data_IF_122972501383
#
_entry.id   IF_122972501383
#
_cell.length_a   1.000
_cell.length_b   1.000
_cell.length_c   1.000
_cell.angle_alpha   90.00
_cell.angle_beta   90.00
_cell.angle_gamma   90.00
#
_symmetry.space_group_name_H-M   'P 1'
#
loop_
_entity.id
_entity.type
_entity.pdbx_description
1 polymer ?
#
# COMPACT_ATOMS: atom_id res chain seq x y z
N UNK A 1 44.09 -32.76 -23.96
CA UNK A 1 43.29 -31.13 -24.03
C UNK A 1 42.01 -31.90 -24.03
N UNK A 2 41.32 -31.84 -23.12
CA UNK A 2 40.11 -31.80 -22.74
C UNK A 2 39.11 -31.01 -22.59
N UNK A 3 37.72 -29.83 -23.55
CA UNK A 3 37.25 -29.19 -23.35
C UNK A 3 36.36 -29.30 -21.66
N UNK A 4 35.81 -28.26 -20.49
CA UNK A 4 35.41 -28.12 -19.66
C UNK A 4 34.00 -28.07 -20.46
N UNK A 5 33.31 -29.33 -20.84
CA UNK A 5 32.06 -29.45 -20.78
C UNK A 5 31.57 -28.54 -20.27
N UNK A 6 30.62 -27.84 -20.16
CA UNK A 6 29.61 -27.07 -19.21
C UNK A 6 29.09 -28.40 -19.50
N UNK A 7 28.41 -28.48 -18.32
CA UNK A 7 27.53 -30.14 -17.80
C UNK A 7 26.42 -29.16 -18.11
N UNK A 8 25.88 -30.03 -19.56
CA UNK A 8 24.69 -29.53 -20.21
C UNK A 8 23.58 -29.79 -19.50
N UNK A 9 23.63 -30.58 -18.11
CA UNK A 9 22.71 -30.68 -17.15
C UNK A 9 22.55 -29.13 -16.06
N UNK A 10 23.36 -28.60 -16.61
CA UNK A 10 23.55 -27.27 -15.47
C UNK A 10 22.09 -26.36 -16.02
N UNK A 11 21.96 -25.66 -16.97
CA UNK A 11 21.12 -25.14 -17.62
C UNK A 11 19.83 -25.39 -17.27
N UNK A 12 19.17 -26.56 -17.80
CA UNK A 12 17.52 -26.66 -17.21
C UNK A 12 17.57 -27.20 -15.85
N UNK A 13 18.67 -27.25 -15.09
CA UNK A 13 18.27 -27.27 -13.45
C UNK A 13 18.33 -25.56 -13.32
N UNK A 14 18.79 -24.77 -13.60
CA UNK A 14 18.81 -23.10 -13.08
C UNK A 14 17.70 -22.49 -13.65
N UNK A 15 17.46 -23.12 -14.91
CA UNK A 15 15.80 -22.61 -15.36
C UNK A 15 14.78 -23.22 -14.37
N UNK A 16 14.74 -24.29 -14.30
CA UNK A 16 13.74 -24.59 -13.58
C UNK A 16 13.51 -24.13 -11.73
N UNK A 17 15.02 -24.06 -11.06
CA UNK A 17 15.17 -23.73 -10.14
C UNK A 17 15.12 -21.69 -10.12
N UNK A 18 15.19 -20.97 -10.83
CA UNK A 18 14.59 -19.92 -11.59
C UNK A 18 12.99 -19.48 -11.35
N UNK A 19 12.78 -20.47 -12.60
CA UNK A 19 11.10 -20.34 -12.26
C UNK A 19 10.16 -20.96 -11.10
N UNK A 20 10.88 -21.91 -10.42
CA UNK A 20 10.14 -22.47 -9.22
C UNK A 20 9.83 -20.84 -8.27
N UNK A 21 11.04 -20.26 -7.74
CA UNK A 21 11.36 -18.86 -7.58
C UNK A 21 10.47 -17.79 -7.48
N UNK A 22 10.74 -17.67 -8.90
CA UNK A 22 10.21 -16.60 -9.61
C UNK A 22 8.36 -16.77 -8.83
N UNK A 23 7.77 -18.00 -9.36
CA UNK A 23 6.41 -18.34 -8.84
C UNK A 23 6.05 -18.13 -7.44
N UNK A 24 7.29 -18.66 -6.59
CA UNK A 24 6.73 -18.67 -5.08
C UNK A 24 6.82 -17.27 -4.58
N UNK A 25 7.81 -16.01 -5.25
CA UNK A 25 7.51 -15.08 -4.82
C UNK A 25 6.59 -13.97 -5.43
N UNK A 26 6.03 -14.11 -7.18
CA UNK A 26 4.97 -13.86 -7.01
C UNK A 26 3.69 -14.33 -6.60
N UNK A 27 3.56 -15.44 -5.86
CA UNK A 27 2.48 -16.07 -5.17
C UNK A 27 2.48 -15.15 -4.02
N UNK A 28 3.67 -15.43 -3.36
CA UNK A 28 3.83 -14.32 -2.37
C UNK A 28 3.13 -13.04 -2.07
N UNK A 29 3.83 -12.27 -3.18
CA UNK A 29 3.74 -10.91 -3.53
C UNK A 29 1.89 -10.62 -3.85
N UNK A 30 0.73 -11.35 -4.59
CA UNK A 30 0.15 -11.37 -4.59
C UNK A 30 -0.59 -11.57 -3.49
N UNK A 31 -0.37 -12.15 -2.66
CA UNK A 31 -1.00 -12.57 -1.25
C UNK A 31 -0.86 -11.61 -0.14
N UNK A 32 0.53 -11.06 -0.44
CA UNK A 32 0.51 -9.74 0.15
C UNK A 32 -0.66 -8.56 -0.24
N UNK A 33 -0.51 -8.04 -1.63
CA UNK A 33 -1.49 -7.25 -2.07
C UNK A 33 -3.00 -7.27 -1.77
N UNK A 34 -3.46 -8.40 -1.33
CA UNK A 34 -4.83 -9.12 -0.85
C UNK A 34 -4.58 -8.69 0.23
N UNK A 35 -3.73 -8.47 1.28
CA UNK A 35 -3.85 -8.31 2.75
C UNK A 35 -3.87 -6.98 2.66
N UNK A 36 -2.70 -6.25 1.81
CA UNK A 36 -2.63 -4.72 2.01
C UNK A 36 -4.23 -3.81 1.24
N UNK A 37 -4.65 -4.48 0.41
CA UNK A 37 -6.08 -3.78 -0.34
C UNK A 37 -6.89 -4.04 0.48
N UNK A 38 -7.31 -5.13 1.75
CA UNK A 38 -7.85 -5.29 2.99
C UNK A 38 -8.23 -4.12 3.74
N UNK A 39 -6.98 -3.94 4.71
CA UNK A 39 -6.20 -3.47 5.14
C UNK A 39 -6.46 -1.23 4.99
N UNK A 40 -6.28 -0.97 3.27
CA UNK A 40 -6.08 0.59 3.20
C UNK A 40 -7.80 0.50 2.77
N UNK A 41 -8.55 -0.82 2.66
CA UNK A 41 -10.25 -0.10 2.49
C UNK A 41 -10.85 0.12 3.85
N UNK A 42 -10.18 -0.41 4.56
CA UNK A 42 -10.60 -0.69 6.11
C UNK A 42 -10.31 0.88 6.60
N UNK A 43 -8.97 1.23 6.62
CA UNK A 43 -8.43 2.87 6.68
C UNK A 43 -9.22 3.72 5.72
N UNK A 44 -9.82 3.55 4.56
CA UNK A 44 -10.79 4.22 3.95
C UNK A 44 -11.83 4.69 4.57
N UNK A 45 -12.71 3.22 4.62
CA UNK A 45 -13.61 3.43 5.50
C UNK A 45 -13.79 4.15 7.07
N UNK A 46 -12.55 4.23 7.47
CA UNK A 46 -12.73 4.82 8.57
C UNK A 46 -12.44 6.87 8.63
N UNK A 47 -12.23 7.14 7.61
CA UNK A 47 -11.53 8.06 6.55
C UNK A 47 -10.48 8.82 7.17
N UNK A 48 -9.36 7.45 7.32
CA UNK A 48 -7.82 7.92 7.67
C UNK A 48 -7.29 7.83 5.95
N UNK A 49 -7.96 9.10 5.16
CA UNK A 49 -6.99 9.01 3.96
C UNK A 49 -5.75 9.14 3.79
N UNK A 50 -5.08 10.02 4.46
CA UNK A 50 -3.86 9.86 4.68
C UNK A 50 -2.93 9.07 4.91
N UNK A 51 -3.00 7.91 5.56
CA UNK A 51 -2.59 6.37 5.59
C UNK A 51 -2.62 5.56 4.65
N UNK A 52 -3.15 5.99 3.39
CA UNK A 52 -3.71 5.33 1.91
C UNK A 52 -3.04 6.20 0.98
N UNK A 53 -3.48 7.48 0.96
CA UNK A 53 -3.18 8.05 -0.03
C UNK A 53 -1.83 9.64 0.40
N UNK A 54 -1.22 9.60 -0.34
CA UNK A 54 -0.36 11.00 0.39
C UNK A 54 -0.73 11.95 0.36
N UNK A 55 -1.74 12.08 -0.71
CA UNK A 55 -1.89 13.97 -1.03
C UNK A 55 -4.19 13.28 -0.51
N UNK A 56 -4.53 14.16 0.33
CA UNK A 56 -5.98 14.91 0.33
C UNK A 56 -6.73 14.17 -0.73
N UNK A 57 -7.49 13.30 -1.08
CA UNK A 57 -7.91 13.04 -2.04
C UNK A 57 -9.54 13.18 -2.23
N UNK A 58 -10.19 13.99 -2.35
CA UNK A 58 -11.46 14.25 -2.36
C UNK A 58 -11.94 12.92 -3.45
N UNK A 59 -13.00 12.27 -2.41
CA UNK A 59 -13.59 10.94 -2.82
C UNK A 59 -15.09 11.20 -3.31
N UNK A 60 -14.92 11.94 -4.20
CA UNK A 60 -15.67 12.20 -5.29
C UNK A 60 -15.99 10.89 -6.69
N UNK A 61 -16.94 10.57 -7.39
CA UNK A 61 -17.05 9.69 -8.61
C UNK A 61 -16.15 10.56 -9.80
N UNK A 62 -15.49 10.54 -10.56
CA UNK A 62 -15.01 11.17 -11.78
C UNK A 62 -14.97 10.11 -12.80
N UNK A 63 -15.11 10.78 -13.96
CA UNK A 63 -15.19 10.00 -15.39
C UNK A 63 -14.07 8.97 -15.70
N UNK A 64 -12.79 9.37 -15.50
CA UNK A 64 -12.00 9.19 -15.46
C UNK A 64 -11.12 7.60 -14.23
N UNK A 65 -12.09 8.02 -13.33
CA UNK A 65 -12.24 6.92 -12.16
C UNK A 65 -13.14 5.85 -12.84
N UNK A 66 -13.97 6.16 -13.13
CA UNK A 66 -15.03 4.61 -13.95
C UNK A 66 -14.27 3.79 -14.85
N UNK A 67 -13.59 4.45 -15.63
CA UNK A 67 -12.66 3.98 -16.82
C UNK A 67 -11.62 3.40 -15.99
N UNK A 68 -11.12 4.41 -15.03
CA UNK A 68 -9.62 3.07 -13.93
C UNK A 68 -10.38 2.23 -12.97
N UNK A 69 -11.81 1.84 -12.77
CA UNK A 69 -12.25 0.73 -12.07
C UNK A 69 -12.82 -0.40 -12.98
N UNK A 70 -12.94 -0.02 -14.39
CA UNK A 70 -13.20 -0.88 -15.24
C UNK A 70 -12.12 -2.00 -16.04
N UNK A 71 -11.28 -1.19 -15.58
CA UNK A 71 -9.78 -1.64 -16.36
C UNK A 71 -8.80 -2.46 -15.38
N UNK A 72 -9.15 -2.14 -13.97
CA UNK A 72 -8.52 -2.73 -12.85
C UNK A 72 -7.90 -4.03 -12.90
N UNK A 73 -9.18 -4.73 -12.64
CA UNK A 73 -8.63 -6.04 -13.09
C UNK A 73 -7.86 -6.78 -14.33
N UNK A 74 -8.17 -5.97 -15.76
CA UNK A 74 -6.87 -6.13 -16.76
C UNK A 74 -5.72 -5.92 -16.39
N UNK A 75 -5.35 -4.50 -15.65
CA UNK A 75 -3.97 -3.97 -15.39
C UNK A 75 -3.67 -5.35 -14.18
N UNK A 76 -4.40 -5.79 -13.41
CA UNK A 76 -3.70 -6.53 -12.23
C UNK A 76 -3.06 -7.34 -12.67
N UNK A 77 -3.91 -8.44 -13.87
CA UNK A 77 -3.46 -9.55 -14.33
C UNK A 77 -2.40 -9.07 -15.32
N UNK A 78 -2.38 -8.25 -15.85
CA UNK A 78 -1.52 -7.77 -17.17
C UNK A 78 -0.09 -7.85 -16.67
N UNK A 79 0.28 -6.50 -15.64
CA UNK A 79 1.30 -6.70 -14.61
C UNK A 79 1.65 -7.74 -13.81
N UNK A 80 0.83 -8.62 -13.21
CA UNK A 80 1.47 -10.02 -12.59
C UNK A 80 1.74 -10.77 -13.53
N UNK A 81 1.53 -10.82 -14.87
CA UNK A 81 2.26 -11.61 -16.27
C UNK A 81 3.20 -11.48 -16.47
N UNK A 82 3.44 -9.65 -16.96
CA UNK A 82 4.64 -9.48 -17.30
C UNK A 82 5.76 -8.97 -16.42
N UNK A 83 5.31 -8.91 -15.20
CA UNK A 83 6.38 -9.11 -13.74
C UNK A 83 6.79 -10.36 -13.18
N UNK A 84 5.81 -11.41 -13.98
CA UNK A 84 6.86 -12.87 -13.80
C UNK A 84 7.90 -13.30 -14.92
N UNK A 85 7.77 -12.37 -15.84
CA UNK A 85 8.34 -12.96 -17.06
C UNK A 85 9.70 -11.98 -16.95
N UNK A 86 9.28 -10.47 -16.50
CA UNK A 86 10.54 -9.53 -16.02
C UNK A 86 11.57 -10.44 -14.70
N UNK A 87 10.52 -11.04 -13.39
CA UNK A 87 11.11 -11.52 -12.81
C UNK A 87 11.97 -12.85 -12.91
N UNK A 88 11.30 -13.58 -14.19
CA UNK A 88 11.93 -14.70 -14.14
C UNK A 88 13.66 -14.61 -15.61
N UNK A 89 13.66 -13.22 -16.36
CA UNK A 89 14.87 -13.27 -16.46
C UNK A 89 15.59 -12.91 -15.96
N UNK A 90 15.09 -12.46 -14.97
CA UNK A 90 15.88 -11.86 -14.02
C UNK A 90 17.30 -12.86 -13.01
N UNK A 91 15.62 -13.74 -12.64
CA UNK A 91 16.71 -14.90 -11.57
C UNK A 91 16.89 -15.90 -12.94
N UNK A 92 16.94 -16.16 -13.82
CA UNK A 92 17.39 -16.93 -14.41
C UNK A 92 18.89 -16.79 -14.78
N UNK A 93 19.01 -15.36 -15.25
CA UNK A 93 20.72 -14.61 -15.23
C UNK A 93 21.24 -14.51 -13.91
N UNK A 94 20.56 -14.23 -12.59
CA UNK A 94 21.34 -14.39 -11.56
C UNK A 94 21.69 -15.78 -11.17
N UNK A 95 20.65 -16.53 -11.15
CA UNK A 95 21.28 -18.08 -10.94
C UNK A 95 22.12 -18.88 -11.86
N UNK A 96 22.29 -18.39 -13.32
CA UNK A 96 23.44 -19.01 -13.98
C UNK A 96 24.61 -17.88 -13.77
N UNK A 97 24.55 -16.65 -13.42
CA UNK A 97 25.48 -15.96 -12.67
C UNK A 97 26.20 -16.35 -11.48
N UNK A 98 25.50 -17.37 -10.48
CA UNK A 98 25.47 -17.64 -9.61
C UNK A 98 26.60 -18.99 -9.87
N UNK A 99 25.73 -19.67 -10.38
CA UNK A 99 26.28 -20.96 -10.77
C UNK A 99 28.00 -20.77 -11.33
N UNK A 100 28.09 -20.51 -12.40
CA UNK A 100 28.97 -19.92 -12.90
C UNK A 100 30.44 -19.62 -11.95
N UNK A 101 30.07 -18.62 -11.56
CA UNK A 101 31.00 -17.40 -10.39
C UNK A 101 31.20 -18.32 -9.46
N UNK A 102 30.32 -19.02 -8.90
CA UNK A 102 30.83 -19.98 -7.25
C UNK A 102 30.21 -21.11 -7.22
N UNK A 103 29.68 -22.23 -7.93
CA UNK A 103 29.13 -23.06 -7.36
C UNK A 103 30.21 -24.00 -8.33
N UNK A 104 30.51 -23.52 -9.45
CA UNK A 104 31.58 -24.75 -10.60
C UNK A 104 33.06 -24.42 -9.84
N UNK A 105 33.57 -23.03 -9.27
CA UNK A 105 34.89 -23.16 -8.89
C UNK A 105 34.72 -24.01 -7.62
N UNK A 106 33.67 -24.19 -6.92
CA UNK A 106 33.48 -24.65 -5.39
C UNK A 106 33.77 -25.66 -5.54
N UNK A 107 33.12 -26.80 -6.43
CA UNK A 107 33.36 -28.10 -6.82
C UNK A 107 34.30 -28.08 -7.31
N UNK A 108 35.41 -27.68 -8.46
CA UNK A 108 35.87 -28.13 -8.88
C UNK A 108 37.46 -27.67 -8.11
N UNK A 109 37.28 -27.31 -7.29
CA UNK A 109 38.39 -26.75 -6.44
C UNK A 109 39.44 -25.99 -7.00
N UNK A 110 39.01 -24.99 -8.14
CA UNK A 110 40.11 -24.29 -9.15
C UNK A 110 39.95 -22.59 -8.26
N UNK A 111 41.06 -22.11 -7.98
CA UNK A 111 41.26 -21.28 -8.23
C UNK A 111 40.89 -20.01 -8.79
N UNK A 112 39.62 -19.97 -9.47
CA UNK A 112 39.20 -19.25 -10.23
C UNK A 112 39.22 -17.86 -10.31
N UNK A 113 39.27 -16.96 -11.67
CA UNK A 113 39.66 -15.68 -11.54
C UNK A 113 39.09 -14.65 -10.73
N UNK A 114 37.60 -14.87 -9.95
CA UNK A 114 36.98 -14.35 -9.38
C UNK A 114 37.33 -14.15 -7.89
N UNK A 115 37.78 -15.65 -7.51
CA UNK A 115 38.50 -15.78 -6.56
C UNK A 115 40.35 -15.16 -6.18
N UNK A 116 40.70 -15.21 -7.05
CA UNK A 116 42.13 -14.72 -6.92
C UNK A 116 41.72 -13.04 -7.19
N UNK A 117 40.91 -12.35 -8.04
CA UNK A 117 40.96 -11.17 -7.95
C UNK A 117 40.55 -11.03 -6.28
N UNK A 118 39.39 -11.43 -5.77
CA UNK A 118 38.95 -11.14 -4.21
C UNK A 118 40.51 -11.23 -3.13
N UNK A 119 41.25 -12.52 -3.48
CA UNK A 119 42.22 -12.40 -2.34
C UNK A 119 43.29 -11.40 -2.67
N UNK A 120 43.36 -10.59 -4.41
CA UNK A 120 44.18 -9.46 -4.68
C UNK A 120 44.07 -8.57 -3.66
N UNK A 121 42.84 -8.45 -3.62
CA UNK A 121 41.79 -6.87 -3.16
C UNK A 121 41.46 -6.98 -1.91
N UNK A 122 41.83 -7.41 -1.37
CA UNK A 122 41.27 -7.72 0.24
C UNK A 122 42.01 -6.07 1.58
N UNK A 123 43.33 -5.93 0.49
CA UNK A 123 43.67 -4.87 1.04
C UNK A 123 42.77 -4.00 1.01
N UNK A 124 42.28 -3.67 -0.36
CA UNK A 124 41.60 -2.50 -0.44
C UNK A 124 40.76 -2.42 -0.07
N UNK A 125 39.71 -3.45 0.29
CA UNK A 125 38.21 -3.52 0.99
C UNK A 125 38.57 -3.42 2.05
N UNK A 126 40.12 -4.04 3.12
CA UNK A 126 40.00 -3.56 4.41
C UNK A 126 40.62 -1.93 4.63
N UNK A 127 41.05 -1.57 3.81
CA UNK A 127 41.45 0.23 3.72
C UNK A 127 40.20 1.00 3.96
N UNK A 128 39.20 0.81 3.29
CA UNK A 128 38.15 1.44 2.87
C UNK A 128 37.14 1.16 4.30
N UNK A 129 36.53 -0.41 5.01
CA UNK A 129 36.56 -0.89 5.96
C UNK A 129 36.82 0.14 7.23
N UNK A 130 38.33 0.53 7.46
CA UNK A 130 39.12 0.73 8.35
C UNK A 130 38.74 2.94 8.39
N UNK A 131 39.11 3.35 7.06
CA UNK A 131 38.26 4.81 6.83
C UNK A 131 36.96 4.83 7.66
N UNK A 132 36.00 4.22 6.93
CA UNK A 132 34.78 4.43 7.91
C UNK A 132 34.94 4.29 9.27
N UNK A 133 35.43 3.17 9.55
CA UNK A 133 35.53 3.09 11.11
C UNK A 133 36.23 4.17 11.66
N UNK A 134 37.41 4.69 11.74
CA UNK A 134 38.12 5.68 11.73
C UNK A 134 37.20 7.35 11.57
N UNK A 135 36.33 7.37 10.84
CA UNK A 135 35.46 8.42 10.39
C UNK A 135 34.29 8.28 11.17
N UNK A 136 33.91 7.46 11.47
CA UNK A 136 32.85 7.05 12.64
C UNK A 136 33.11 7.25 14.35
N UNK A 137 34.35 6.64 14.09
CA UNK A 137 35.31 6.86 15.45
C UNK A 137 35.64 8.47 15.93
N UNK A 138 36.18 9.03 14.56
CA UNK A 138 36.55 10.78 15.12
C UNK A 138 35.41 11.64 15.02
N UNK A 139 34.16 10.94 14.47
CA UNK A 139 32.79 11.79 14.86
C UNK A 139 32.13 12.24 15.74
N UNK A 140 32.38 10.56 16.22
CA UNK A 140 32.25 10.48 18.05
C UNK A 140 33.07 11.04 19.05
N UNK A 141 34.21 11.06 19.10
CA UNK A 141 35.17 11.36 19.96
C UNK A 141 35.85 12.56 20.06
N UNK A 142 36.07 13.20 18.53
CA UNK A 142 36.77 14.04 18.38
C UNK A 142 35.29 15.26 17.54
N UNK A 143 34.37 15.19 17.20
CA UNK A 143 33.64 16.06 16.41
C UNK A 143 32.26 16.70 17.24
N UNK A 144 32.20 15.72 17.87
CA UNK A 144 30.34 15.80 18.62
C UNK A 144 30.63 15.84 19.69
N UNK A 145 30.33 17.36 20.99
CA UNK A 145 30.11 17.23 21.85
C UNK A 145 28.79 16.61 22.89
N UNK A 146 29.63 15.64 23.36
CA UNK A 146 28.23 14.84 24.45
C UNK A 146 27.50 15.72 25.18
N UNK A 147 27.02 16.95 24.85
CA UNK A 147 25.96 17.96 26.10
C UNK A 147 24.23 17.28 26.06
N UNK A 148 23.98 16.64 27.06
CA UNK A 148 22.60 16.04 26.98
C UNK A 148 21.65 16.75 26.33
N UNK A 149 21.49 17.95 26.22
CA UNK A 149 20.35 18.95 25.69
C UNK A 149 21.05 19.66 23.87
N UNK A 150 22.29 19.42 24.00
CA UNK A 150 22.61 20.25 22.18
C UNK A 150 23.62 19.33 22.09
N UNK A 151 23.65 18.20 21.14
CA UNK A 151 25.14 18.14 20.38
C UNK A 151 25.46 19.02 19.33
N UNK A 152 26.81 20.04 19.73
CA UNK A 152 27.54 20.94 18.88
C UNK A 152 28.66 20.70 18.09
N UNK A 153 29.21 21.26 17.30
CA UNK A 153 30.52 20.84 16.52
C UNK A 153 31.54 21.79 17.43
N UNK A 154 32.40 21.24 17.87
CA UNK A 154 33.49 21.83 18.98
C UNK A 154 34.75 22.05 17.45
N UNK A 155 35.30 21.25 16.61
CA UNK A 155 36.93 21.25 16.29
C UNK A 155 36.19 21.11 14.66
N UNK A 156 35.69 22.27 14.22
CA UNK A 156 35.39 22.56 13.23
C UNK A 156 36.51 22.66 11.92
N UNK A 157 37.56 23.23 12.57
CA UNK A 157 38.84 23.33 11.47
C UNK A 157 39.56 21.82 11.37
N UNK A 158 39.82 20.85 12.29
CA UNK A 158 40.00 19.97 11.83
C UNK A 158 38.95 19.03 11.52
N UNK A 159 38.05 19.22 11.46
CA UNK A 159 36.89 18.47 10.38
C UNK A 159 36.96 18.68 9.06
N UNK A 160 37.17 20.23 8.77
CA UNK A 160 37.61 20.50 7.23
C UNK A 160 38.95 19.61 6.96
N UNK A 161 39.97 19.99 7.54
CA UNK A 161 41.20 19.21 6.75
C UNK A 161 41.19 17.76 7.13
N UNK A 162 40.10 16.89 7.99
CA UNK A 162 40.26 15.67 8.06
C UNK A 162 39.10 15.43 6.63
N UNK A 163 38.33 15.96 6.32
CA UNK A 163 37.56 15.66 5.46
C UNK A 163 38.25 16.06 4.25
N UNK A 164 39.24 17.25 3.73
CA UNK A 164 39.85 17.13 2.70
C UNK A 164 40.64 16.18 2.51
N UNK A 165 41.72 15.21 3.56
CA UNK A 165 42.49 14.46 3.42
C UNK A 165 41.72 12.86 3.37
N UNK A 166 40.63 12.85 3.46
CA UNK A 166 39.35 11.72 3.19
C UNK A 166 38.93 11.56 2.02
N UNK A 167 39.08 12.70 1.28
CA UNK A 167 38.32 12.83 0.13
C UNK A 167 38.31 12.18 -1.08
N UNK A 168 39.71 11.03 -1.60
CA UNK A 168 39.42 10.12 -2.29
C UNK A 168 39.06 8.87 -2.31
N UNK A 169 39.13 8.48 -0.85
CA UNK A 169 38.53 7.46 -0.13
C UNK A 169 36.68 8.11 -0.13
N UNK A 170 36.65 8.74 0.25
CA UNK A 170 34.64 8.95 -0.01
C UNK A 170 34.49 9.12 -1.39
N UNK A 171 35.30 9.35 -1.96
CA UNK A 171 34.36 9.51 -3.57
C UNK A 171 34.70 7.88 -3.64
N UNK A 172 35.52 6.92 -3.62
CA UNK A 172 35.82 5.72 -3.60
C UNK A 172 33.95 4.71 -3.33
N UNK A 173 33.59 5.03 -1.49
CA UNK A 173 33.06 4.90 -0.90
C UNK A 173 31.53 5.44 -1.51
N UNK A 174 31.58 6.53 -2.45
CA UNK A 174 30.68 6.86 -2.85
C UNK A 174 30.24 6.00 -4.06
N UNK A 175 31.12 5.94 -5.23
CA UNK A 175 31.13 4.88 -6.43
C UNK A 175 30.35 3.55 -5.69
N UNK A 176 30.96 3.15 -4.64
CA UNK A 176 30.06 2.18 -4.21
C UNK A 176 28.96 2.06 -3.30
N UNK A 177 28.20 2.96 -3.23
CA UNK A 177 27.44 3.25 -2.48
C UNK A 177 26.32 3.50 -3.75
N UNK A 178 27.06 4.16 -4.79
CA UNK A 178 26.13 4.76 -6.08
C UNK A 178 25.92 3.10 -6.69
N UNK A 179 27.18 2.46 -6.34
CA UNK A 179 26.60 1.00 -7.44
C UNK A 179 25.53 0.36 -6.70
N UNK A 180 25.59 -0.05 -5.63
CA UNK A 180 24.86 -0.60 -4.06
C UNK A 180 23.34 0.13 -4.65
N UNK A 181 23.13 1.46 -4.56
CA UNK A 181 21.65 2.07 -5.00
C UNK A 181 21.32 1.53 -6.21
N UNK A 182 21.89 1.45 -7.39
CA UNK A 182 21.37 0.60 -8.57
C UNK A 182 21.24 -0.52 -8.19
N UNK A 183 21.77 -1.05 -7.52
CA UNK A 183 21.55 -3.06 -7.18
C UNK A 183 20.03 -2.91 -6.26
N UNK A 184 20.10 -2.32 -5.36
CA UNK A 184 18.88 -2.26 -4.78
C UNK A 184 17.40 -1.58 -5.19
N UNK A 185 17.60 -0.15 -5.92
CA UNK A 185 16.39 -0.20 -6.98
C UNK A 185 16.57 -0.49 -7.49
N UNK A 186 16.99 -1.46 -8.69
CA UNK A 186 17.05 -2.52 -9.76
C UNK A 186 15.90 -3.60 -9.46
N UNK A 187 16.35 -4.41 -7.81
CA UNK A 187 15.83 -5.59 -7.16
C UNK A 187 14.56 -5.39 -6.88
N UNK A 188 14.66 -4.09 -5.68
CA UNK A 188 13.28 -3.88 -5.67
C UNK A 188 12.17 -3.35 -6.33
N UNK A 189 12.56 -2.49 -7.35
CA UNK A 189 11.38 -2.26 -8.82
C UNK A 189 11.12 -3.53 -9.64
N UNK A 190 12.17 -4.67 -9.58
CA UNK A 190 11.58 -5.73 -10.15
C UNK A 190 10.55 -6.90 -9.09
N UNK A 191 11.25 -6.92 -7.98
CA UNK A 191 10.16 -7.65 -6.95
C UNK A 191 8.51 -7.18 -7.09
N UNK A 192 8.62 -5.78 -6.83
CA UNK A 192 7.21 -4.99 -6.68
C UNK A 192 6.86 -4.68 -7.99
N UNK A 193 7.16 -5.22 -9.33
CA UNK A 193 6.53 -4.82 -10.24
C UNK A 193 4.97 -5.46 -10.71
N UNK A 194 4.67 -6.68 -9.82
CA UNK A 194 3.71 -7.16 -10.20
C UNK A 194 2.08 -6.36 -9.07
N UNK A 195 2.82 -5.26 -8.34
CA UNK A 195 2.07 -4.83 -7.27
C UNK A 195 1.70 -3.50 -7.61
N UNK A 196 0.40 -3.21 -7.81
CA UNK A 196 -0.31 -1.88 -8.18
C UNK A 196 -0.86 -1.26 -6.82
N UNK A 197 -0.32 -1.57 -5.53
CA UNK A 197 -0.67 -0.81 -4.01
C UNK A 197 0.24 -0.10 -3.75
N UNK A 198 1.43 -0.18 -4.70
CA UNK A 198 2.49 0.58 -4.08
C UNK A 198 2.96 1.55 -5.19
N UNK A 199 3.10 2.63 -5.30
CA UNK A 199 4.27 3.17 -6.55
C UNK A 199 5.38 2.89 -6.52
N UNK A 200 6.16 2.49 -7.99
CA UNK A 200 7.45 2.28 -8.03
C UNK A 200 8.58 3.92 -8.09
N UNK A 201 7.36 4.67 -8.44
CA UNK A 201 8.30 6.41 -8.55
C UNK A 201 8.28 6.96 -7.25
N UNK A 202 8.99 8.16 -7.24
CA UNK A 202 9.32 9.11 -6.20
C UNK A 202 8.16 9.67 -6.08
N UNK A 203 7.81 9.88 -4.55
CA UNK A 203 7.10 10.25 -4.05
C UNK A 203 5.99 11.74 -4.60
N UNK A 204 6.82 12.46 -5.38
CA UNK A 204 6.40 13.46 -5.61
C UNK A 204 5.65 13.27 -7.30
N UNK A 205 5.79 12.08 -8.04
CA UNK A 205 5.83 11.75 -9.49
C UNK A 205 4.97 10.50 -8.93
N UNK A 206 4.19 10.26 -8.01
CA UNK A 206 3.19 8.94 -7.92
C UNK A 206 2.15 8.71 -8.81
N UNK A 207 1.60 10.25 -8.93
CA UNK A 207 0.13 10.19 -10.35
C UNK A 207 1.01 9.66 -11.73
N UNK A 208 1.84 9.65 -12.39
CA UNK A 208 2.65 9.43 -13.17
C UNK A 208 2.52 7.98 -13.37
N UNK A 209 2.57 7.16 -12.39
CA UNK A 209 2.53 5.55 -12.60
C UNK A 209 1.03 5.28 -12.57
N UNK A 210 0.57 4.41 -14.01
CA UNK A 210 -0.21 4.20 -14.39
C UNK A 210 -1.09 2.93 -13.51
N UNK A 211 -0.09 2.18 -12.91
CA UNK A 211 -0.57 0.92 -12.10
C UNK A 211 -0.93 1.62 -10.84
N UNK A 212 -1.00 2.27 -10.07
CA UNK A 212 -0.96 2.39 -8.60
C UNK A 212 -1.97 4.37 -9.17
N UNK A 213 -1.78 4.77 -9.84
CA UNK A 213 -3.32 5.83 -10.25
C UNK A 213 -4.34 5.11 -10.63
N UNK A 214 -4.12 3.90 -11.48
CA UNK A 214 -5.42 2.85 -11.59
C UNK A 214 -6.05 2.42 -10.09
N UNK A 215 -5.02 1.82 -9.07
CA UNK A 215 -5.45 1.37 -8.03
C UNK A 215 -5.90 2.10 -7.40
N UNK A 216 -5.40 3.52 -7.05
CA UNK A 216 -6.03 4.78 -6.23
C UNK A 216 -7.47 4.99 -6.58
N UNK A 217 -7.41 5.29 -8.26
CA UNK A 217 -9.25 5.46 -8.38
C UNK A 217 -10.01 4.64 -8.62
N UNK A 218 -9.78 3.35 -8.51
CA UNK A 218 -10.66 2.10 -8.41
C UNK A 218 -10.73 1.86 -6.81
N UNK A 219 -9.84 2.12 -5.69
CA UNK A 219 -9.99 2.45 -4.22
C UNK A 219 -11.21 3.03 -3.86
N UNK A 220 -10.84 4.90 -4.82
CA UNK A 220 -11.85 5.57 -4.63
C UNK A 220 -12.95 5.56 -4.54
N UNK A 221 -13.53 5.10 -6.19
CA UNK A 221 -14.81 4.62 -6.48
C UNK A 221 -15.50 3.39 -5.76
N UNK A 222 -14.78 2.31 -5.37
CA UNK A 222 -15.21 1.33 -4.02
C UNK A 222 -15.79 2.24 -3.10
N UNK A 223 -14.75 2.70 -2.13
CA UNK A 223 -15.37 3.56 -1.17
C UNK A 223 -16.42 4.30 -0.90
N UNK A 224 -16.41 5.09 -2.55
CA UNK A 224 -17.69 5.68 -2.51
C UNK A 224 -18.73 5.24 -2.71
N UNK A 225 -19.00 4.23 -3.16
CA UNK A 225 -20.08 3.18 -3.75
C UNK A 225 -20.37 2.41 -2.77
N UNK A 226 -19.26 1.66 -1.85
CA UNK A 226 -19.73 0.08 -0.99
C UNK A 226 -19.78 0.93 -0.11
N UNK A 227 -19.51 1.58 0.84
CA UNK A 227 -19.48 1.88 2.67
C UNK A 227 -20.43 1.11 3.07
N UNK A 228 -19.55 0.18 3.77
CA UNK A 228 -20.66 -0.65 4.76
C UNK A 228 -21.50 0.01 5.84
N UNK A 229 -21.20 1.10 6.35
CA UNK A 229 -22.07 1.52 7.27
C UNK A 229 -23.10 2.23 6.33
N UNK A 230 -23.55 3.35 5.26
CA UNK A 230 -24.69 3.56 4.66
C UNK A 230 -25.14 2.16 4.10
N UNK A 231 -24.18 0.86 3.95
CA UNK A 231 -25.60 0.08 3.07
C UNK A 231 -26.13 -0.53 4.43
N UNK A 232 -25.84 -1.05 5.72
CA UNK A 232 -26.52 -1.41 6.42
C UNK A 232 -27.53 -0.66 7.13
N UNK A 233 -27.28 1.10 7.40
CA UNK A 233 -28.40 2.21 6.90
C UNK A 233 -29.48 1.73 6.45
N UNK A 234 -29.29 1.74 4.93
CA UNK A 234 -30.01 1.68 4.04
C UNK A 234 -30.80 0.46 4.45
N UNK A 235 -30.25 -0.95 4.41
CA UNK A 235 -30.91 -2.32 4.90
C UNK A 235 -31.61 -2.03 6.09
N UNK A 236 -31.37 -1.03 7.46
CA UNK A 236 -32.19 -1.15 8.26
C UNK A 236 -33.71 0.01 8.20
N UNK A 237 -33.31 0.91 7.33
CA UNK A 237 -34.34 1.58 6.21
C UNK A 237 -35.55 0.53 5.85
N UNK A 238 -34.87 -0.14 4.88
CA UNK A 238 -36.20 -0.56 4.18
C UNK A 238 -36.33 -2.09 5.32
N UNK A 239 -35.81 -2.35 5.99
CA UNK A 239 -36.27 -3.39 6.90
C UNK A 239 -37.17 -3.16 7.53
N UNK A 240 -37.32 -1.72 8.25
CA UNK A 240 -38.27 -0.86 9.08
C UNK A 240 -39.14 -0.57 8.44
N UNK A 241 -39.19 -0.48 6.88
CA UNK A 241 -40.02 -0.17 6.22
C UNK A 241 -41.27 -0.86 5.59
N UNK A 242 -40.24 -2.46 5.82
CA UNK A 242 -41.64 -3.34 5.70
C UNK A 242 -42.53 -4.05 6.51
N UNK A 243 -43.36 -4.16 6.58
CA UNK A 243 -44.68 -4.44 7.41
C UNK A 243 -44.09 -5.87 7.85
N UNK A 244 -44.16 -6.13 8.97
CA UNK A 244 -44.04 -7.45 8.90
C UNK A 244 -45.27 -8.17 8.54
N UNK A 245 -45.72 -8.95 7.66
CA UNK A 245 -45.97 -9.40 6.79
C UNK A 245 -46.04 -11.36 7.74
N UNK A 246 -46.85 -11.68 8.45
CA UNK A 246 -46.35 -12.76 9.23
C UNK A 246 -45.20 -14.07 8.89
N UNK A 247 -44.80 -14.72 9.38
CA UNK A 247 -44.32 -15.37 8.94
C UNK A 247 -44.63 -16.52 8.27
N UNK A 248 -44.69 -16.79 6.81
CA UNK A 248 -45.17 -18.03 6.42
C UNK A 248 -44.62 -19.30 7.04
N UNK A 249 -45.73 -19.94 7.84
CA UNK A 249 -45.16 -21.27 7.95
C UNK A 249 -46.55 -21.41 7.70
N UNK A 250 -46.61 -22.09 6.81
CA UNK A 250 -47.30 -23.62 5.76
C UNK A 250 -48.93 -23.38 6.22
N UNK A 251 -48.84 -23.69 4.88
CA UNK A 251 -50.43 -24.23 3.81
C UNK A 251 -51.44 -24.69 5.69
N UNK A 252 -52.19 -24.24 5.12
CA UNK A 252 -53.87 -25.79 5.35
C UNK A 252 -54.45 -24.64 5.86
N UNK A 253 -56.07 -24.00 5.14
CA UNK A 253 -57.54 -23.99 5.67
C UNK A 253 -57.65 -22.49 5.01
N UNK A 254 -58.45 -23.08 3.84
CA UNK A 254 -59.10 -22.17 2.88
C UNK A 254 -60.39 -22.15 4.27
N UNK A 255 -61.73 -21.49 4.42
CA UNK A 255 -63.07 -21.26 5.33
C UNK A 255 -62.53 -20.23 6.22
N UNK A 256 -63.19 -18.81 6.93
CA UNK A 256 -64.37 -18.83 6.12
C UNK A 256 -64.63 -17.19 6.66
N UNK A 257 -65.08 -16.26 5.44
CA UNK A 257 -65.91 -15.68 5.76
C UNK A 257 -65.79 -14.00 6.62
N UNK A 258 -66.05 -13.10 5.46
CA UNK A 258 -66.67 -11.86 6.30
C UNK A 258 -65.72 -10.74 7.45
N UNK A 259 -64.43 -10.34 7.22
CA UNK A 259 -65.01 -8.83 7.57
C UNK A 259 -64.40 -7.48 6.45
N UNK A 260 -65.27 -7.43 6.40
CA UNK A 260 -65.32 -5.90 5.31
C UNK A 260 -64.75 -5.26 6.29
N UNK A 261 -63.59 -3.93 6.07
CA UNK A 261 -63.44 -2.52 6.15
C UNK A 261 -63.35 -2.00 7.80
N UNK A 262 -61.58 -2.37 8.08
CA UNK A 262 -61.46 -1.14 8.67
C UNK A 262 -60.02 -0.73 8.27
N UNK A 263 -60.05 0.74 7.75
CA UNK A 263 -58.24 0.92 7.59
C UNK A 263 -58.33 1.44 8.82
N UNK A 264 -57.71 0.85 9.99
CA UNK A 264 -57.24 0.80 11.08
C UNK A 264 -56.00 1.84 11.16
N UNK A 265 -56.45 3.37 11.22
CA UNK A 265 -55.21 4.45 11.25
C UNK A 265 -54.38 4.12 12.73
N UNK A 266 -53.41 4.11 12.74
CA UNK A 266 -52.17 3.89 14.11
C UNK A 266 -52.86 5.04 14.75
N UNK A 267 -53.06 4.75 16.35
CA UNK A 267 -53.49 6.36 17.08
C UNK A 267 -51.84 7.35 17.31
N UNK A 268 -52.66 8.35 16.97
CA UNK A 268 -51.19 9.78 17.47
C UNK A 268 -50.75 9.23 18.38
N UNK A 269 -50.86 9.05 19.46
CA UNK A 269 -50.43 8.64 20.91
C UNK A 269 -48.93 7.64 20.64
N UNK A 270 -48.78 6.93 19.82
CA UNK A 270 -48.14 5.91 19.55
C UNK A 270 -46.86 6.74 18.66
N UNK A 271 -47.15 7.46 18.20
CA UNK A 271 -46.35 8.49 16.97
C UNK A 271 -45.66 9.28 18.05
N UNK A 272 -46.26 10.30 18.87
CA UNK A 272 -45.65 11.56 19.61
C UNK A 272 -44.87 10.34 20.43
N UNK A 273 -45.18 9.27 21.29
CA UNK A 273 -44.18 8.84 22.30
C UNK A 273 -42.79 7.73 21.64
N UNK A 274 -42.98 7.79 19.93
CA UNK A 274 -41.81 7.52 19.39
C UNK A 274 -40.67 8.54 19.53
N UNK A 275 -41.82 9.98 18.92
CA UNK A 275 -40.86 10.96 19.09
C UNK A 275 -40.19 11.27 20.41
N UNK A 276 -40.73 11.36 21.35
CA UNK A 276 -39.97 11.89 22.64
C UNK A 276 -39.21 11.33 22.97
N UNK A 277 -39.00 9.72 22.79
CA UNK A 277 -38.25 8.40 23.31
C UNK A 277 -37.17 9.47 21.82
N UNK A 278 -37.01 9.90 20.56
CA UNK A 278 -36.04 10.10 19.54
C UNK A 278 -35.72 11.20 19.98
N UNK A 279 -36.25 12.36 20.23
CA UNK A 279 -35.84 13.45 21.42
C UNK A 279 -34.66 13.14 22.74
N UNK A 280 -34.99 11.82 23.49
CA UNK A 280 -34.23 11.58 24.83
C UNK A 280 -33.01 11.50 24.06
N UNK A 281 -33.12 10.11 23.23
CA UNK A 281 -31.65 9.62 22.53
C UNK A 281 -30.95 10.31 22.28
N UNK A 282 -31.60 11.27 21.59
CA UNK A 282 -30.65 12.81 20.50
C UNK A 282 -29.77 13.40 21.76
N UNK A 283 -30.57 13.38 22.78
CA UNK A 283 -30.04 14.43 24.03
C UNK A 283 -28.70 13.35 24.38
N UNK A 284 -29.09 12.63 24.88
CA UNK A 284 -27.89 11.46 25.55
C UNK A 284 -26.78 11.31 24.43
N UNK A 285 -27.35 11.60 23.28
CA UNK A 285 -25.69 11.55 22.28
C UNK A 285 -25.01 12.80 22.02
N UNK A 286 -25.48 13.61 22.42
CA UNK A 286 -24.89 15.56 22.34
C UNK A 286 -24.54 15.54 23.70
N UNK A 287 -24.82 14.89 24.79
CA UNK A 287 -24.28 15.05 25.89
C UNK A 287 -22.82 14.16 26.09
N UNK A 288 -23.04 13.04 25.68
CA UNK A 288 -21.80 12.35 25.78
C UNK A 288 -20.29 12.36 23.93
N UNK A 289 -21.45 13.38 23.55
CA UNK A 289 -20.58 13.90 22.55
C UNK A 289 -20.37 15.33 21.85
N UNK A 290 -19.84 16.29 23.11
CA UNK A 290 -19.87 17.76 22.72
C UNK A 290 -19.24 18.60 21.66
N UNK A 291 -18.20 17.84 21.03
CA UNK A 291 -18.17 18.41 19.72
C UNK A 291 -18.74 18.37 18.68
N UNK A 292 -19.96 17.05 18.59
CA UNK A 292 -21.59 16.82 17.84
C UNK A 292 -22.17 18.15 17.65
N UNK A 293 -22.38 18.89 18.78
CA UNK A 293 -23.04 19.94 19.07
C UNK A 293 -22.85 21.13 18.38
N UNK A 294 -21.83 21.40 18.10
CA UNK A 294 -21.01 22.45 17.07
C UNK A 294 -21.38 22.24 16.01
N UNK A 295 -20.63 21.22 15.14
CA UNK A 295 -21.85 20.53 13.94
C UNK A 295 -22.60 20.43 13.70
N UNK A 296 -23.63 20.48 14.50
CA UNK A 296 -25.06 19.77 14.06
C UNK A 296 -25.51 21.63 14.33
N UNK A 297 -25.33 22.53 15.06
CA UNK A 297 -25.97 23.63 14.83
C UNK A 297 -25.35 24.47 13.38
N UNK A 298 -23.83 24.20 12.79
CA UNK A 298 -23.71 24.67 11.62
C UNK A 298 -24.70 23.69 10.30
N UNK A 299 -24.76 22.64 10.62
CA UNK A 299 -25.40 22.01 9.53
C UNK A 299 -26.78 22.07 9.71
N UNK A 300 -28.04 22.51 10.68
CA UNK A 300 -28.50 23.17 10.56
C UNK A 300 -28.93 24.44 10.37
N UNK A 301 -27.83 25.55 10.27
CA UNK A 301 -27.62 26.59 9.10
C UNK A 301 -27.55 26.33 8.02
N UNK A 302 -27.34 25.40 7.58
CA UNK A 302 -26.85 25.77 6.10
C UNK A 302 -28.54 25.04 5.27
N UNK A 303 -28.19 25.93 4.43
CA UNK A 303 -29.73 26.25 3.61
C UNK A 303 -29.64 24.67 2.33
N UNK A 304 -28.83 24.83 2.36
CA UNK A 304 -28.47 23.10 0.91
C UNK A 304 -29.05 22.17 2.02
N UNK A 305 -28.93 21.88 3.79
CA UNK A 305 -29.10 20.46 4.12
C UNK A 305 -30.92 20.25 4.31
N UNK A 306 -31.62 21.27 4.25
CA UNK A 306 -32.97 21.60 4.34
C UNK A 306 -34.05 21.46 3.35
N UNK A 307 -33.18 20.83 1.84
CA UNK A 307 -34.17 20.56 0.62
C UNK A 307 -34.61 21.52 -0.35
N UNK A 308 -33.88 22.78 0.03
CA UNK A 308 -34.32 23.90 -0.30
C UNK A 308 -34.07 23.86 -1.89
N UNK A 309 -34.55 23.97 -3.43
CA UNK A 309 -33.62 23.51 -4.27
C UNK A 309 -33.23 24.85 -5.24
N UNK A 310 -31.89 24.31 -5.06
CA UNK A 310 -31.32 25.75 -6.23
C UNK A 310 -32.04 26.60 -7.19
N UNK A 311 -32.60 27.19 -7.32
CA UNK A 311 -32.96 28.07 -8.40
C UNK A 311 -32.08 27.48 -9.82
N UNK A 312 -32.68 27.47 -10.37
CA UNK A 312 -31.52 27.17 -12.16
C UNK A 312 -31.29 28.43 -12.23
N UNK A 313 -30.18 29.01 -12.89
CA UNK A 313 -30.08 30.54 -13.63
C UNK A 313 -31.09 30.11 -15.02
N UNK A 314 -32.05 31.23 -14.97
CA UNK A 314 -32.92 31.02 -16.52
C UNK A 314 -31.71 31.98 -17.83
N UNK A 315 -32.45 31.36 -19.08
CA UNK A 315 -31.53 31.57 -19.94
C UNK A 315 -30.92 32.77 -20.57
#
# INVERSE_FOLDING_TARGET
>A
MPDPAISPCSSPVCYICSLVLCCLLTCAMLLRTLVMHRNNLKALYQGAVLDVFYKAHILRPSRQAIVCWMSFAAFQTAFACLGLLIQQVIFFICSVGFTFLFVIPLQNGTNTYLFKIIQNMWPFWLTLVIAVIVQSLAAHYQFLEQHPLRKELTNRRALYIVTYLLFPINVLLGVLAGVWRMVISGLYNSIHFCQLDISLLNRSVETFDPGYHTYCHYLKIEVSQSHPMMKAFCLLLLQSARPEGPPELRASNVEEGIQLMQPQKAPPSRTRFKQSRARWWLAYTLLNNPSLTACRKTALSDPTANGTPLSAPKP
#
